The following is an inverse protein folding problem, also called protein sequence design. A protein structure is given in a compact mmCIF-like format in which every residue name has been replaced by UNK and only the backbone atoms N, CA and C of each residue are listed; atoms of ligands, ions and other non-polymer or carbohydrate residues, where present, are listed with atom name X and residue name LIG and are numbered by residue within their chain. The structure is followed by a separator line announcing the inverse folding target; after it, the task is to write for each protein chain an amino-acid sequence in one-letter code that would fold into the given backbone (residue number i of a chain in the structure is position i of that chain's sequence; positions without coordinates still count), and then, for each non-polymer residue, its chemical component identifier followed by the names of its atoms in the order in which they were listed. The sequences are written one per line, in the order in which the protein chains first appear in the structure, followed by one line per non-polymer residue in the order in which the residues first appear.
data_IF_350621147348
#
_entry.id   IF_350621147348
#
_cell.length_a   1.000
_cell.length_b   1.000
_cell.length_c   1.000
_cell.angle_alpha   90.00
_cell.angle_beta   90.00
_cell.angle_gamma   90.00
#
_symmetry.space_group_name_H-M   'P 1'
#
loop_
_entity.id
_entity.type
_entity.pdbx_description
1 polymer ?
#
# COMPACT_ATOMS: atom_id res chain seq x y z
N UNK A 1 -17.57 -17.46 2.09
CA UNK A 1 -16.58 -17.08 3.16
C UNK A 1 -15.45 -15.74 2.25
N UNK A 2 -15.50 -14.96 3.66
CA UNK A 2 -14.68 -13.96 2.77
C UNK A 2 -13.61 -14.20 2.94
N UNK A 3 -12.76 -15.41 1.43
CA UNK A 3 -11.13 -15.74 1.62
C UNK A 3 -10.57 -13.93 1.58
N UNK A 4 -9.47 -13.94 2.18
CA UNK A 4 -8.43 -12.53 2.48
C UNK A 4 -7.39 -13.19 1.32
N UNK A 5 -6.85 -12.25 0.86
CA UNK A 5 -5.71 -12.46 0.24
C UNK A 5 -5.16 -11.50 0.08
N UNK A 6 -3.28 -11.77 0.02
CA UNK A 6 -2.01 -10.97 -0.04
C UNK A 6 -2.29 -10.33 -0.88
N UNK A 7 -2.08 -8.98 -1.07
CA UNK A 7 -1.94 -7.68 -1.89
C UNK A 7 -0.38 -8.38 -2.95
N UNK A 8 0.74 -8.83 -2.31
CA UNK A 8 1.98 -8.70 -3.08
C UNK A 8 1.70 -9.72 -3.96
N UNK A 9 1.24 -11.12 -2.90
CA UNK A 9 1.30 -12.47 -3.88
C UNK A 9 -0.01 -12.69 -4.60
N UNK A 10 -0.70 -12.60 -4.15
CA UNK A 10 -2.08 -13.40 -4.07
C UNK A 10 -2.90 -14.38 -3.20
N UNK A 11 -1.97 -15.15 -2.68
CA UNK A 11 -1.81 -16.05 -2.71
C UNK A 11 -3.03 -15.64 -0.86
N UNK A 12 -4.23 -16.98 -1.16
CA UNK A 12 -5.14 -17.02 0.25
C UNK A 12 -4.44 -17.06 1.90
N UNK A 13 -5.01 -15.78 2.57
CA UNK A 13 -4.81 -15.57 3.92
C UNK A 13 -5.66 -15.87 5.23
N UNK A 14 -5.57 -16.33 5.88
CA UNK A 14 -6.50 -16.33 6.74
C UNK A 14 -6.82 -15.30 8.19
N UNK A 15 -7.66 -14.89 7.71
CA UNK A 15 -8.27 -13.52 8.88
C UNK A 15 -7.56 -13.24 10.36
N UNK A 16 -7.45 -14.25 10.32
CA UNK A 16 -7.30 -14.57 11.87
C UNK A 16 -5.93 -14.73 12.38
N UNK A 17 -5.09 -15.46 11.73
CA UNK A 17 -3.84 -16.23 11.82
C UNK A 17 -3.27 -14.72 10.90
N UNK A 18 -3.23 -14.55 9.82
CA UNK A 18 -2.43 -13.60 9.09
C UNK A 18 -2.24 -12.09 9.85
N UNK A 19 -1.19 -12.05 9.19
CA UNK A 19 -0.21 -10.42 9.56
C UNK A 19 -1.63 -9.50 9.06
N UNK A 20 -1.63 -8.42 9.53
CA UNK A 20 -2.90 -7.21 9.44
C UNK A 20 -1.92 -5.93 9.84
N UNK A 21 -1.41 -5.45 8.44
CA UNK A 21 -1.24 -3.64 8.23
C UNK A 21 -1.63 -2.99 7.59
N UNK A 22 -2.17 -1.51 7.77
CA UNK A 22 -2.91 -0.75 6.88
C UNK A 22 -3.86 -1.15 6.76
N UNK A 23 -4.72 -2.03 7.28
CA UNK A 23 -5.97 -2.75 7.02
C UNK A 23 -6.03 -3.73 5.76
N UNK A 24 -4.56 -3.95 5.35
CA UNK A 24 -4.82 -5.21 4.29
C UNK A 24 -4.18 -6.62 5.09
N UNK A 25 -4.25 -7.54 4.93
CA UNK A 25 -3.65 -8.76 5.24
C UNK A 25 -2.72 -9.45 4.08
N UNK A 26 -1.65 -10.04 5.02
CA UNK A 26 -0.92 -10.70 4.10
C UNK A 26 -0.25 -12.26 4.53
N UNK A 27 0.21 -12.95 3.35
CA UNK A 27 0.60 -14.73 4.35
C UNK A 27 2.06 -14.44 4.92
N UNK A 28 2.65 -13.36 5.03
CA UNK A 28 3.94 -13.61 5.62
C UNK A 28 4.62 -11.75 6.27
N UNK A 29 5.03 -11.59 7.08
CA UNK A 29 5.84 -10.24 7.48
C UNK A 29 6.37 -9.33 6.65
N UNK A 30 7.53 -10.01 5.63
CA UNK A 30 8.19 -9.82 4.83
C UNK A 30 6.83 -9.05 3.38
N UNK A 31 6.22 -9.48 3.09
CA UNK A 31 5.04 -8.89 2.52
C UNK A 31 4.49 -7.70 3.11
N UNK A 32 4.14 -7.84 4.15
CA UNK A 32 3.64 -6.45 4.96
C UNK A 32 4.71 -5.59 5.08
N UNK A 33 5.57 -5.99 5.28
CA UNK A 33 6.70 -5.17 5.14
C UNK A 33 7.36 -4.42 4.08
N UNK A 34 7.16 -4.93 2.77
CA UNK A 34 6.99 -4.60 1.08
C UNK A 34 6.00 -3.64 0.85
N UNK A 35 5.06 -3.85 1.83
CA UNK A 35 3.93 -3.12 1.01
C UNK A 35 3.82 -1.91 2.15
N UNK A 36 4.22 -1.50 3.10
CA UNK A 36 4.83 -0.47 3.88
C UNK A 36 5.84 0.42 3.01
N UNK A 37 7.11 -0.26 2.90
CA UNK A 37 8.36 0.21 1.86
C UNK A 37 7.22 0.71 0.62
N UNK A 38 7.02 0.13 0.02
CA UNK A 38 5.97 0.64 -1.67
C UNK A 38 5.37 2.32 -1.01
N UNK A 39 4.75 1.78 -0.10
CA UNK A 39 3.53 3.07 0.22
C UNK A 39 4.26 4.38 0.82
N UNK A 40 5.71 3.92 1.63
CA UNK A 40 6.43 5.16 2.08
C UNK A 40 7.12 5.62 1.05
N UNK A 41 7.49 4.67 -0.09
CA UNK A 41 8.30 5.03 -1.35
C UNK A 41 6.87 5.94 -2.27
N UNK A 42 5.89 5.13 -2.65
CA UNK A 42 4.81 5.95 -3.32
C UNK A 42 4.48 7.51 -2.80
N UNK A 43 4.38 7.30 -1.31
CA UNK A 43 4.18 8.99 -0.80
C UNK A 43 5.34 9.83 -1.05
N UNK A 44 6.35 9.42 -0.85
CA UNK A 44 7.76 10.48 -1.14
C UNK A 44 7.79 11.07 -2.34
N UNK A 45 7.79 9.75 -3.27
CA UNK A 45 7.50 10.24 -4.99
C UNK A 45 6.19 11.24 -5.30
N UNK A 46 5.02 11.35 -4.77
CA UNK A 46 4.29 11.95 -4.61
C UNK A 46 4.39 13.22 -4.19
N UNK A 47 4.94 13.03 -2.99
CA UNK A 47 5.73 15.06 -2.24
C UNK A 47 6.82 15.25 -3.18
N UNK A 48 7.27 14.45 -4.04
CA UNK A 48 8.24 15.14 -4.54
C UNK A 48 7.71 15.37 -6.06
N UNK A 49 6.73 14.81 -6.98
CA UNK A 49 5.98 15.20 -7.86
C UNK A 49 5.34 16.77 -7.48
N UNK A 50 4.73 16.97 -6.56
CA UNK A 50 3.65 17.68 -5.90
C UNK A 50 4.84 18.79 -5.83
N UNK A 51 5.94 18.49 -5.30
CA UNK A 51 7.31 19.57 -5.05
C UNK A 51 7.63 20.63 -6.54
N UNK A 52 7.95 19.37 -7.30
CA UNK A 52 8.19 19.72 -8.84
C UNK A 52 7.34 20.18 -9.51
N UNK A 53 5.75 19.93 -9.20
CA UNK A 53 4.76 20.00 -10.25
C UNK A 53 3.80 21.12 -9.42
N UNK A 54 4.38 22.30 -8.79
CA UNK A 54 3.29 22.76 -7.78
C UNK A 54 1.68 23.47 -8.45
N UNK A 55 1.56 23.38 -9.68
CA UNK A 55 0.74 24.03 -10.77
C UNK A 55 -0.21 23.43 -11.04
N UNK A 56 0.08 21.28 -10.91
CA UNK A 56 -1.19 20.56 -10.85
C UNK A 56 -2.01 20.74 -9.49
N UNK A 57 -2.12 21.79 -8.83
CA UNK A 57 -3.11 21.78 -7.70
C UNK A 57 -4.23 22.72 -8.13
N UNK A 58 -4.17 23.67 -8.99
CA UNK A 58 -4.93 24.86 -9.41
C UNK A 58 -4.84 24.77 -10.73
N UNK A 59 -6.05 24.24 -11.32
CA UNK A 59 -6.79 24.43 -12.61
C UNK A 59 -7.69 23.74 -13.39
N UNK A 60 -8.92 23.37 -12.37
CA UNK A 60 -10.04 23.80 -13.29
C UNK A 60 -11.06 24.65 -13.05
N UNK A 61 -10.93 25.88 -13.65
CA UNK A 61 -11.57 27.08 -14.47
C UNK A 61 -12.05 26.91 -15.96
#
# INVERSE_FOLDING_TARGET
MFEKHCLICGVEVDKKTSPKRFGKYFCSDDHAQQYVTKREEQERAMAEEERKHPRRRGGCC
#
